data_IF_050691875951
#
_entry.id   IF_050691875951
#
_cell.length_a   1.000
_cell.length_b   1.000
_cell.length_c   1.000
_cell.angle_alpha   90.00
_cell.angle_beta   90.00
_cell.angle_gamma   90.00
#
_symmetry.space_group_name_H-M   'P 1'
#
loop_
_entity.id
_entity.type
_entity.pdbx_description
1 polymer ?
#
# COMPACT_ATOMS: atom_id res chain seq x y z
N UNK A 1 16.74 -3.74 -9.40
CA UNK A 1 15.16 -3.53 -8.62
C UNK A 1 15.38 -4.24 -7.59
N UNK A 2 16.05 -6.13 -7.27
CA UNK A 2 16.43 -6.25 -6.22
C UNK A 2 16.58 -5.53 -4.59
N UNK A 3 17.26 -5.03 -4.75
CA UNK A 3 17.81 -4.21 -3.34
C UNK A 3 16.66 -3.08 -3.01
N UNK A 4 16.01 -2.29 -4.21
CA UNK A 4 14.96 -1.55 -3.67
C UNK A 4 13.92 -2.02 -3.11
N UNK A 5 13.50 -2.92 -3.52
CA UNK A 5 12.65 -3.97 -2.54
C UNK A 5 12.33 -4.36 -1.89
N UNK A 6 13.90 -4.64 -1.14
CA UNK A 6 14.53 -4.97 0.17
C UNK A 6 14.40 -3.85 1.06
N UNK A 7 14.97 -2.85 0.45
CA UNK A 7 15.58 -1.85 1.42
C UNK A 7 13.65 -1.01 1.65
N UNK A 8 13.02 -1.20 1.13
CA UNK A 8 11.87 -0.69 1.07
C UNK A 8 11.18 -1.04 2.20
N UNK A 9 10.27 -0.64 3.64
CA UNK A 9 9.32 -1.10 4.32
C UNK A 9 8.17 -1.59 3.93
N UNK A 10 7.81 -3.04 4.52
CA UNK A 10 6.76 -3.37 3.69
C UNK A 10 5.72 -3.01 4.60
N UNK A 11 4.51 -2.59 4.03
CA UNK A 11 3.08 -3.21 5.02
C UNK A 11 2.55 -3.65 4.52
N UNK A 12 2.17 -5.20 5.68
CA UNK A 12 0.89 -6.09 5.26
C UNK A 12 -0.43 -5.85 5.39
N UNK A 13 -1.27 -5.87 4.77
CA UNK A 13 -2.75 -6.01 5.95
C UNK A 13 -3.13 -7.29 5.32
N UNK A 14 -3.63 -8.05 6.53
CA UNK A 14 -4.81 -9.27 6.72
C UNK A 14 -5.52 -9.23 7.52
N UNK A 15 -6.21 -9.83 7.37
CA UNK A 15 -7.49 -10.45 8.40
C UNK A 15 -7.28 -11.55 9.23
N UNK A 16 -6.41 -12.52 8.30
CA UNK A 16 -5.93 -13.72 9.15
C UNK A 16 -4.63 -13.97 9.26
N UNK A 17 -4.07 -13.22 8.62
CA UNK A 17 -2.47 -13.64 9.25
C UNK A 17 -2.29 -12.17 10.53
N UNK A 18 -1.42 -13.31 11.33
CA UNK A 18 -1.30 -12.67 13.04
C UNK A 18 0.58 -12.32 13.16
N UNK A 19 1.09 -12.80 12.19
CA UNK A 19 2.47 -12.51 12.41
C UNK A 19 3.06 -12.53 10.75
N UNK A 20 3.61 -12.03 10.14
CA UNK A 20 4.72 -11.61 8.84
C UNK A 20 6.05 -11.82 9.52
N UNK A 21 6.57 -12.55 8.97
CA UNK A 21 7.75 -12.85 9.12
C UNK A 21 9.29 -12.65 7.86
N UNK A 22 8.50 -11.84 7.12
CA UNK A 22 9.61 -11.57 6.13
C UNK A 22 10.00 -10.09 6.68
N UNK A 23 11.51 -10.29 5.72
CA UNK A 23 12.66 -9.08 6.34
C UNK A 23 11.89 -7.50 6.05
N UNK A 24 12.02 -6.80 6.82
CA UNK A 24 10.87 -5.13 6.99
C UNK A 24 9.59 -5.52 6.63
N UNK A 25 9.08 -6.64 7.09
CA UNK A 25 7.83 -6.09 7.15
C UNK A 25 6.95 -6.20 8.30
N UNK A 26 6.04 -5.09 8.12
CA UNK A 26 5.30 -4.82 9.63
C UNK A 26 3.54 -4.84 8.80
N UNK A 27 3.04 -6.18 9.84
CA UNK A 27 1.91 -6.54 9.68
C UNK A 27 1.19 -5.24 10.15
N UNK A 28 -0.31 -4.67 9.25
CA UNK A 28 -1.07 -3.58 10.01
C UNK A 28 -2.07 -4.12 10.57
N UNK A 29 -2.72 -3.33 11.88
CA UNK A 29 -3.69 -4.34 12.66
C UNK A 29 -4.90 -4.08 12.22
N UNK A 30 -5.94 -4.34 12.47
CA UNK A 30 -7.30 -4.19 12.59
C UNK A 30 -7.87 -3.06 12.00
N UNK A 31 -7.13 -1.10 12.88
CA UNK A 31 -7.51 -0.36 12.67
C UNK A 31 -6.50 0.32 11.70
N UNK A 32 -6.69 -0.39 10.65
CA UNK A 32 -5.91 0.26 9.43
C UNK A 32 -5.89 1.61 8.77
N UNK A 33 -7.05 2.38 9.29
CA UNK A 33 -7.04 4.06 9.06
C UNK A 33 -6.23 4.69 9.94
N UNK A 34 -5.92 4.36 11.63
CA UNK A 34 -5.37 5.25 12.39
C UNK A 34 -4.23 5.17 11.89
N UNK A 35 -3.58 3.33 11.40
CA UNK A 35 -1.75 3.28 10.92
C UNK A 35 -1.69 4.01 9.97
N UNK A 36 -2.54 4.22 8.95
CA UNK A 36 -2.30 4.51 7.56
C UNK A 36 -1.65 6.39 7.75
N UNK A 37 -3.01 6.93 8.69
CA UNK A 37 -2.87 8.48 9.02
C UNK A 37 -1.29 8.42 9.29
N UNK A 38 -0.97 7.96 10.56
CA UNK A 38 -0.10 7.59 11.42
C UNK A 38 1.38 7.42 10.38
N UNK A 39 1.31 6.23 9.16
CA UNK A 39 2.09 6.11 8.23
C UNK A 39 2.66 7.18 7.67
N UNK A 40 1.37 7.72 6.99
CA UNK A 40 1.15 9.20 5.67
C UNK A 40 1.65 10.79 6.43
N UNK A 41 2.04 10.40 8.34
CA UNK A 41 2.28 11.57 8.70
C UNK A 41 3.82 11.74 9.03
N UNK A 42 4.19 10.32 9.01
CA UNK A 42 5.75 9.73 8.70
C UNK A 42 6.35 10.74 8.20
N UNK A 43 7.95 11.63 8.23
CA UNK A 43 8.31 11.55 6.94
C UNK A 43 8.67 10.39 6.41
N UNK A 44 8.77 10.98 5.08
CA UNK A 44 8.98 9.95 3.84
C UNK A 44 8.51 10.29 2.61
N UNK A 45 8.83 9.03 2.01
CA UNK A 45 8.44 8.41 0.26
C UNK A 45 6.65 8.44 0.44
N UNK A 46 6.32 8.28 -0.55
CA UNK A 46 4.95 7.97 -0.82
C UNK A 46 4.74 6.43 -0.53
N UNK A 47 3.70 6.30 0.00
CA UNK A 47 3.29 4.50 0.60
C UNK A 47 2.67 4.12 -1.36
N UNK A 48 3.17 3.17 -1.63
CA UNK A 48 2.89 2.54 -2.68
C UNK A 48 2.08 1.11 -2.04
N UNK A 49 0.57 1.04 -2.82
CA UNK A 49 -0.08 0.07 -2.77
C UNK A 49 -0.61 -0.59 -4.52
N UNK A 50 0.49 -1.52 -4.59
CA UNK A 50 0.06 -2.17 -5.89
C UNK A 50 -1.22 -3.08 -6.22
N UNK A 51 -1.86 -3.59 -5.01
CA UNK A 51 -2.97 -4.48 -4.84
C UNK A 51 -3.10 -4.48 -2.96
N UNK A 52 -4.80 -5.43 -3.06
CA UNK A 52 -5.32 -6.28 -3.65
C UNK A 52 -6.40 -5.07 -3.95
N UNK A 53 -6.87 -5.50 -5.29
CA UNK A 53 -8.14 -4.22 -5.37
C UNK A 53 -9.19 -4.61 -4.11
N UNK A 54 -9.72 -5.55 -3.36
CA UNK A 54 -10.39 -5.21 -2.55
C UNK A 54 -9.79 -4.30 -1.28
N UNK A 55 -8.68 -4.38 -1.11
CA UNK A 55 -7.91 -3.07 -0.18
C UNK A 55 -7.70 -2.11 -0.73
N UNK A 56 -7.50 -1.76 -2.09
CA UNK A 56 -7.95 -0.49 -2.74
C UNK A 56 -9.26 0.09 -2.64
N UNK A 57 -10.13 -1.16 -2.66
CA UNK A 57 -11.49 -0.52 -2.31
C UNK A 57 -12.25 -0.10 -1.30
N UNK A 58 -11.65 -0.49 -0.20
CA UNK A 58 -11.86 -0.36 1.62
C UNK A 58 -11.34 0.99 2.05
N UNK A 59 -10.36 1.12 1.26
CA UNK A 59 -9.58 2.64 1.33
C UNK A 59 -9.68 3.63 0.48
N UNK A 60 -10.49 3.22 -0.56
CA UNK A 60 -11.49 4.34 -1.61
C UNK A 60 -12.27 4.67 -0.90
N UNK A 61 -13.22 3.71 -0.35
CA UNK A 61 -14.64 3.77 0.37
C UNK A 61 -14.89 5.04 2.02
N UNK A 62 -13.11 4.07 2.88
CA UNK A 62 -13.11 5.20 3.69
C UNK A 62 -12.54 6.51 3.61
N UNK A 63 -12.04 6.64 2.27
CA UNK A 63 -11.18 7.81 1.70
C UNK A 63 -9.97 8.45 2.18
N UNK A 64 -9.39 7.28 2.00
CA UNK A 64 -8.17 7.37 2.66
C UNK A 64 -7.26 7.20 1.96
N UNK A 65 -7.64 7.17 0.32
CA UNK A 65 -6.69 7.07 -0.87
C UNK A 65 -6.87 8.46 -1.19
N UNK A 66 -5.50 8.88 -1.55
CA UNK A 66 -5.02 10.14 -2.10
C UNK A 66 -4.98 9.99 -3.77
N UNK A 67 -4.11 9.38 -4.08
CA UNK A 67 -4.26 9.05 -5.68
C UNK A 67 -4.54 7.55 -6.27
N UNK A 68 -5.50 7.45 -6.84
CA UNK A 68 -5.53 5.99 -7.74
C UNK A 68 -4.69 6.64 -9.27
N UNK A 69 -4.25 5.42 -9.41
CA UNK A 69 -3.47 4.93 -10.58
C UNK A 69 -4.14 3.87 -11.35
N UNK A 70 -4.90 4.34 -12.18
CA UNK A 70 -5.59 2.59 -13.09
C UNK A 70 -4.98 2.58 -14.36
N UNK A 71 -4.08 1.53 -14.32
CA UNK A 71 -3.79 0.97 -15.76
C UNK A 71 -4.69 0.05 -16.08
N UNK A 72 -5.61 0.36 -17.54
CA UNK A 72 -6.79 -0.24 -18.03
C UNK A 72 -5.82 -0.85 -19.11
N UNK A 73 -5.28 -2.41 -19.36
CA UNK A 73 -5.23 -3.20 -20.31
C UNK A 73 -5.84 -4.22 -20.64
N UNK A 74 -6.24 -4.54 -22.11
CA UNK A 74 -7.60 -5.54 -22.49
C UNK A 74 -7.49 -6.85 -21.47
N UNK A 75 -8.47 -6.73 -21.10
CA UNK A 75 -8.35 -7.64 -19.80
C UNK A 75 -7.73 -7.78 -18.30
N UNK A 76 -6.70 -7.12 -17.89
CA UNK A 76 -5.97 -7.23 -16.73
C UNK A 76 -6.14 -5.16 -16.26
N UNK A 77 -6.38 -5.43 -15.12
CA UNK A 77 -6.55 -3.99 -14.42
C UNK A 77 -5.29 -3.99 -13.53
N UNK A 78 -3.97 -3.50 -13.91
CA UNK A 78 -3.30 -3.46 -12.91
C UNK A 78 -3.25 -1.81 -12.40
N UNK A 79 -3.17 -1.54 -10.75
CA UNK A 79 -2.55 -0.41 -9.93
C UNK A 79 -1.51 0.08 -9.99
N UNK A 80 -0.70 0.71 -10.77
CA UNK A 80 0.56 1.40 -10.75
C UNK A 80 0.61 2.72 -10.18
N UNK A 81 1.86 3.09 -9.41
CA UNK A 81 1.99 4.45 -8.99
C UNK A 81 2.97 4.85 -10.34
N UNK A 82 2.83 6.49 -10.73
CA UNK A 82 4.30 7.23 -11.23
C UNK A 82 4.09 8.29 -10.29
N UNK A 83 5.59 8.38 -9.41
CA UNK A 83 5.79 9.17 -9.30
C UNK A 83 5.66 10.70 -10.05
N UNK A 84 5.00 11.98 -9.01
CA UNK A 84 5.29 12.97 -9.65
C UNK A 84 6.41 13.79 -9.48
N UNK A 85 7.51 14.08 -10.74
CA UNK A 85 8.52 14.81 -10.88
C UNK A 85 8.41 16.44 -10.52
N UNK A 86 8.61 16.95 -9.99
CA UNK A 86 9.17 18.04 -9.36
C UNK A 86 10.42 18.79 -9.37
#
# INVERSE_FOLDING_TARGET
MAAFLNNTPKYVVSSTLTEADWSGSTLLGPDLAAELNSLKSKPGKNIHLPGSPRLVRSLLLAGLLDELNLLIRNGVLSVTYRPKQR
#
